data_IF_985643736797
#
_entry.id   IF_985643736797
#
_cell.length_a   1.000
_cell.length_b   1.000
_cell.length_c   1.000
_cell.angle_alpha   90.00
_cell.angle_beta   90.00
_cell.angle_gamma   90.00
#
_symmetry.space_group_name_H-M   'P 1'
#
loop_
_entity.id
_entity.type
_entity.pdbx_description
1 polymer ?
#
# COMPACT_ATOMS: atom_id res chain seq x y z
N UNK A 1 -18.62 26.96 -4.60
CA UNK A 1 -18.94 25.52 -4.26
C UNK A 1 -18.08 25.90 -2.22
N UNK A 2 -19.42 25.57 -1.46
CA UNK A 2 -18.44 25.57 -0.45
C UNK A 2 -18.75 24.16 0.57
N UNK A 3 -17.57 23.53 1.41
CA UNK A 3 -17.91 22.48 2.62
C UNK A 3 -18.44 22.95 3.47
N UNK A 4 -19.71 22.63 4.07
CA UNK A 4 -20.75 23.01 4.71
C UNK A 4 -20.44 22.16 6.00
N UNK A 5 -20.29 20.75 5.83
CA UNK A 5 -19.93 19.78 6.96
C UNK A 5 -18.94 18.58 6.70
N UNK A 6 -18.57 18.00 7.52
CA UNK A 6 -17.72 17.21 7.35
C UNK A 6 -17.97 15.59 8.73
N UNK A 7 -17.95 14.88 8.38
CA UNK A 7 -18.05 13.64 9.19
C UNK A 7 -16.82 12.77 8.95
N UNK A 8 -16.43 11.99 10.16
CA UNK A 8 -15.25 11.01 10.12
C UNK A 8 -15.67 10.03 10.82
N UNK A 9 -15.55 8.97 10.45
CA UNK A 9 -15.74 7.62 10.74
C UNK A 9 -14.55 6.42 11.17
N UNK A 10 -14.14 6.05 12.16
CA UNK A 10 -13.40 4.87 11.72
C UNK A 10 -14.49 3.70 12.14
N UNK A 11 -14.16 2.50 10.88
CA UNK A 11 -14.95 1.47 10.83
C UNK A 11 -13.87 0.35 11.46
N UNK A 12 -14.43 -0.97 11.49
CA UNK A 12 -13.39 -1.94 11.84
C UNK A 12 -13.20 -2.24 13.35
N UNK A 13 -12.89 -2.87 13.95
CA UNK A 13 -11.86 -4.22 13.40
C UNK A 13 -12.97 -5.38 12.73
N UNK A 14 -11.92 -5.66 11.17
CA UNK A 14 -12.33 -7.17 11.09
C UNK A 14 -12.01 -8.23 12.33
N UNK A 15 -12.92 -9.37 11.97
CA UNK A 15 -12.69 -10.41 12.90
C UNK A 15 -11.19 -11.42 12.56
N UNK A 16 -11.01 -11.19 11.79
CA UNK A 16 -10.01 -11.51 11.06
C UNK A 16 -8.61 -10.85 11.40
N UNK A 17 -7.33 -11.66 11.86
CA UNK A 17 -6.45 -11.14 11.87
C UNK A 17 -5.29 -11.57 10.83
N UNK A 18 -4.37 -10.60 10.60
CA UNK A 18 -3.44 -11.29 9.40
C UNK A 18 -2.25 -10.83 10.07
N UNK A 19 -1.17 -11.49 9.49
CA UNK A 19 0.62 -10.96 9.51
C UNK A 19 1.11 -11.00 8.19
N UNK A 20 2.02 -10.24 8.02
CA UNK A 20 2.78 -10.59 6.61
C UNK A 20 4.13 -11.00 6.65
N UNK A 21 4.54 -11.44 7.96
CA UNK A 21 5.87 -12.19 8.09
C UNK A 21 5.64 -13.19 9.59
N UNK A 22 6.62 -13.78 9.62
CA UNK A 22 6.46 -14.13 11.05
C UNK A 22 6.96 -13.50 12.45
N UNK A 23 7.96 -12.44 11.98
CA UNK A 23 8.47 -12.09 13.09
C UNK A 23 7.57 -10.37 13.06
N UNK A 24 6.32 -10.19 12.22
CA UNK A 24 5.47 -9.45 12.98
C UNK A 24 3.97 -9.75 13.26
N UNK A 25 3.53 -9.57 14.38
CA UNK A 25 2.73 -10.42 14.72
C UNK A 25 1.22 -9.67 14.31
N UNK A 26 0.12 -10.66 14.29
CA UNK A 26 -1.09 -10.14 14.08
C UNK A 26 -2.10 -8.97 13.76
N UNK A 27 -2.07 -8.35 13.67
CA UNK A 27 -2.56 -6.79 13.41
C UNK A 27 -4.21 -6.35 12.92
N UNK A 28 -4.83 -5.54 13.77
CA UNK A 28 -5.98 -5.23 13.74
C UNK A 28 -6.21 -4.46 12.35
N UNK A 29 -7.19 -4.27 11.63
CA UNK A 29 -7.30 -3.44 10.36
C UNK A 29 -8.44 -2.73 10.13
N UNK A 30 -8.29 -1.25 10.63
CA UNK A 30 -9.52 -0.65 10.85
C UNK A 30 -9.36 0.67 9.03
N UNK A 31 -10.52 1.33 9.21
CA UNK A 31 -10.47 2.32 8.51
C UNK A 31 -11.32 3.64 8.98
N UNK A 32 -10.14 5.12 8.72
CA UNK A 32 -10.74 6.04 8.55
C UNK A 32 -10.94 6.71 7.80
N UNK A 33 -12.58 6.98 7.57
CA UNK A 33 -13.60 7.18 6.35
C UNK A 33 -13.90 9.08 6.59
N UNK A 34 -13.64 9.44 5.94
CA UNK A 34 -13.80 11.13 6.22
C UNK A 34 -14.81 10.93 4.81
N UNK A 35 -15.77 11.69 4.74
CA UNK A 35 -17.10 12.29 3.90
C UNK A 35 -17.05 13.82 4.49
N UNK A 36 -16.90 14.74 3.21
CA UNK A 36 -17.21 16.37 2.81
C UNK A 36 -18.41 16.32 2.31
N UNK A 37 -19.45 17.12 2.73
CA UNK A 37 -20.51 18.15 2.28
C UNK A 37 -20.58 18.81 1.73
N UNK A 38 -21.16 18.98 0.34
CA UNK A 38 -21.09 20.34 0.12
C UNK A 38 -22.26 21.49 -0.33
N UNK A 39 -22.08 22.58 -0.07
CA UNK A 39 -23.83 23.41 -0.56
C UNK A 39 -23.98 23.36 -1.46
N UNK A 40 -23.98 22.58 -2.58
CA UNK A 40 -24.37 22.06 -3.94
C UNK A 40 -24.58 20.38 -3.93
N UNK A 41 -24.83 20.19 -2.76
CA UNK A 41 -25.01 18.78 -2.76
C UNK A 41 -24.07 17.47 -3.10
N UNK A 42 -22.98 18.03 -3.78
CA UNK A 42 -21.88 16.88 -4.07
C UNK A 42 -21.52 16.27 -2.40
N UNK A 43 -21.10 15.29 -2.59
CA UNK A 43 -20.34 14.44 -0.83
C UNK A 43 -19.41 13.64 -1.66
N UNK A 44 -18.46 14.19 -1.11
CA UNK A 44 -16.97 13.72 -1.51
C UNK A 44 -16.47 12.54 -0.29
N UNK A 45 -16.10 11.52 -0.50
CA UNK A 45 -15.90 10.38 0.05
C UNK A 45 -14.20 9.79 -0.16
N UNK A 46 -13.72 9.45 0.84
CA UNK A 46 -12.10 8.93 1.36
C UNK A 46 -12.17 8.16 2.49
N UNK A 47 -11.59 7.07 2.42
CA UNK A 47 -10.80 6.22 3.41
C UNK A 47 -9.41 6.28 3.16
N UNK A 48 -8.86 5.91 4.37
CA UNK A 48 -7.32 5.84 4.35
C UNK A 48 -7.33 4.22 5.88
N UNK A 49 -6.69 2.90 5.56
CA UNK A 49 -6.59 1.96 6.03
C UNK A 49 -5.34 1.84 7.31
N UNK A 50 -5.94 1.34 8.44
CA UNK A 50 -4.85 1.47 9.49
C UNK A 50 -4.52 -0.28 10.07
N UNK A 51 -3.26 -0.12 10.02
CA UNK A 51 -2.75 -1.51 9.74
C UNK A 51 -2.32 -1.13 11.37
N UNK A 52 -2.80 -2.00 12.72
CA UNK A 52 -2.70 -1.57 13.77
C UNK A 52 -2.61 -2.73 14.87
N UNK A 53 -1.42 -2.85 16.46
CA UNK A 53 -1.91 -3.20 17.46
C UNK A 53 -3.06 -3.39 18.29
N UNK A 54 -3.77 -2.48 17.93
CA UNK A 54 -4.80 -1.96 18.43
C UNK A 54 -6.08 -2.30 17.82
N UNK A 55 -7.22 -2.57 18.68
CA UNK A 55 -8.39 -3.20 18.12
C UNK A 55 -9.46 -2.06 17.40
N UNK A 56 -9.30 -0.74 18.05
CA UNK A 56 -9.76 0.12 17.48
C UNK A 56 -8.71 1.88 17.27
N UNK A 57 -7.76 1.70 16.59
CA UNK A 57 -6.86 2.97 15.97
C UNK A 57 -7.78 4.05 15.82
N UNK A 58 -7.96 5.39 16.49
CA UNK A 58 -8.58 6.61 16.05
C UNK A 58 -7.49 7.18 16.20
N UNK A 59 -5.75 7.18 15.89
CA UNK A 59 -5.04 8.08 15.81
C UNK A 59 -5.14 8.93 13.90
N UNK A 60 -5.62 8.42 13.07
CA UNK A 60 -5.87 9.30 11.77
C UNK A 60 -7.06 9.77 12.20
N UNK A 61 -8.21 9.22 12.58
CA UNK A 61 -9.19 10.38 13.19
C UNK A 61 -8.74 11.22 13.82
N UNK A 62 -8.54 11.02 15.21
CA UNK A 62 -7.97 12.33 15.59
C UNK A 62 -7.07 13.34 15.18
N UNK A 63 -6.09 12.87 14.15
CA UNK A 63 -5.70 13.82 13.46
C UNK A 63 -6.32 14.46 12.45
N UNK A 64 -7.34 13.93 11.66
CA UNK A 64 -7.69 15.09 11.32
C UNK A 64 -8.89 15.91 11.96
N UNK A 65 -9.24 16.02 12.92
CA UNK A 65 -9.93 17.19 14.37
C UNK A 65 -8.95 18.52 13.55
N UNK A 66 -7.39 18.71 13.89
CA UNK A 66 -6.56 19.96 13.39
C UNK A 66 -6.97 20.17 12.35
N UNK A 67 -7.34 19.40 11.09
CA UNK A 67 -7.55 20.33 9.98
C UNK A 67 -8.95 20.61 9.34
N UNK A 68 -10.05 20.41 10.19
CA UNK A 68 -11.24 20.66 9.89
C UNK A 68 -11.91 22.07 9.88
N UNK A 69 -10.75 22.73 10.85
CA UNK A 69 -11.62 24.26 11.14
C UNK A 69 -10.72 25.23 9.96
N UNK A 70 -10.22 24.20 8.98
CA UNK A 70 -9.36 25.08 8.00
C UNK A 70 -10.29 24.57 6.78
N UNK A 71 -10.68 23.29 6.73
CA UNK A 71 -11.70 22.86 5.41
C UNK A 71 -12.87 23.47 5.17
N UNK A 72 -13.74 24.14 6.49
CA UNK A 72 -15.17 24.33 6.19
C UNK A 72 -15.32 25.64 6.06
N UNK A 73 -16.11 26.08 4.68
CA UNK A 73 -15.94 27.41 4.24
C UNK A 73 -15.28 27.49 2.69
N UNK A 74 -14.67 26.70 2.70
CA UNK A 74 -13.56 26.37 1.56
C UNK A 74 -14.17 25.81 0.22
N UNK A 75 -13.97 26.53 -0.71
CA UNK A 75 -13.88 25.69 -2.05
C UNK A 75 -13.21 24.66 -2.08
N UNK A 76 -13.69 23.13 -2.46
CA UNK A 76 -13.15 21.63 -2.44
C UNK A 76 -12.20 21.93 -3.87
N UNK A 77 -12.39 23.06 -4.69
CA UNK A 77 -12.60 22.98 -6.20
C UNK A 77 -11.04 23.80 -6.01
N UNK A 78 -10.45 24.86 -4.99
CA UNK A 78 -9.15 24.95 -4.51
C UNK A 78 -8.34 24.28 -3.97
N UNK A 79 -8.03 23.04 -4.60
CA UNK A 79 -7.58 21.60 -3.75
C UNK A 79 -6.23 22.04 -3.35
N UNK A 80 -5.25 22.69 -4.67
CA UNK A 80 -4.24 22.91 -4.35
C UNK A 80 -3.67 24.30 -2.97
N UNK A 81 -4.73 24.86 -3.00
CA UNK A 81 -4.61 25.98 -1.88
C UNK A 81 -4.73 25.62 -0.68
N UNK A 82 -6.41 24.16 -0.46
CA UNK A 82 -6.33 23.93 0.58
C UNK A 82 -5.22 23.08 1.46
N UNK A 83 -4.62 22.29 0.36
CA UNK A 83 -3.08 21.70 0.37
C UNK A 83 -1.88 22.24 1.36
N UNK A 84 -1.84 23.28 0.43
CA UNK A 84 -1.26 24.67 1.04
C UNK A 84 -0.95 24.67 2.56
N UNK A 85 -2.25 25.43 3.05
CA UNK A 85 -2.55 26.15 3.92
C UNK A 85 -2.60 24.89 4.93
N UNK A 86 -2.89 23.52 4.59
CA UNK A 86 -2.57 22.49 5.87
C UNK A 86 -1.16 22.08 6.12
N UNK A 87 -0.61 22.42 5.32
CA UNK A 87 0.84 21.34 5.04
C UNK A 87 1.80 21.75 6.08
N UNK A 88 1.67 22.74 6.67
CA UNK A 88 2.58 23.28 8.07
C UNK A 88 2.05 22.66 9.50
N UNK A 89 1.16 21.65 9.23
CA UNK A 89 0.21 21.41 10.55
C UNK A 89 0.60 19.43 10.15
N UNK A 90 0.61 19.52 9.03
CA UNK A 90 1.02 17.48 8.57
C UNK A 90 2.23 17.03 8.98
N UNK A 91 3.25 18.28 9.06
CA UNK A 91 4.60 17.35 9.37
C UNK A 91 4.95 16.45 11.14
N UNK A 92 3.77 16.59 12.52
CA UNK A 92 3.61 15.93 13.23
C UNK A 92 2.34 14.86 12.81
N UNK A 93 1.71 14.74 11.74
CA UNK A 93 0.99 14.22 11.93
C UNK A 93 0.89 12.76 10.45
N UNK A 94 0.44 12.04 11.00
CA UNK A 94 -0.10 10.31 10.39
C UNK A 94 0.12 10.73 8.97
N UNK A 95 0.65 10.58 7.75
CA UNK A 95 0.87 10.59 6.08
C UNK A 95 -0.88 10.18 5.87
N UNK A 96 -1.58 9.45 6.25
CA UNK A 96 -3.05 9.13 6.01
C UNK A 96 -3.80 10.04 6.18
N UNK A 97 -3.99 11.02 7.42
CA UNK A 97 -4.92 11.90 7.48
C UNK A 97 -4.83 13.08 6.47
N UNK A 98 -3.15 13.69 5.98
CA UNK A 98 -3.73 14.48 4.53
C UNK A 98 -3.83 13.33 2.91
N UNK A 99 -3.64 12.45 3.10
CA UNK A 99 -3.77 11.56 2.08
C UNK A 99 -5.16 11.57 1.51
N UNK A 100 -6.49 10.87 3.04
CA UNK A 100 -7.43 10.94 2.72
C UNK A 100 -8.42 12.31 2.74
N UNK A 101 -7.76 13.90 3.07
CA UNK A 101 -8.56 14.56 2.63
C UNK A 101 -8.10 15.35 1.17
N UNK A 102 -6.80 15.05 0.72
CA UNK A 102 -6.73 15.20 -0.76
C UNK A 102 -7.78 14.05 -1.50
N UNK A 103 -7.65 12.79 -1.15
CA UNK A 103 -8.70 12.05 -1.79
C UNK A 103 -9.99 12.67 -1.64
N UNK A 104 -10.26 13.32 -0.79
CA UNK A 104 -11.53 13.28 -0.43
C UNK A 104 -12.02 14.41 -1.51
N UNK A 105 -11.15 15.36 -1.50
CA UNK A 105 -11.08 16.47 -2.82
C UNK A 105 -10.83 16.52 -4.02
N UNK A 106 -10.40 15.61 -4.40
CA UNK A 106 -10.30 14.66 -5.87
C UNK A 106 -12.05 14.20 -6.16
N UNK A 107 -12.50 13.45 -4.79
CA UNK A 107 -13.50 12.47 -5.39
C UNK A 107 -15.11 13.45 -5.70
N UNK A 108 -14.57 15.09 -5.07
CA UNK A 108 -15.58 15.93 -5.20
C UNK A 108 -15.23 16.68 -6.39
N UNK A 109 -14.04 16.84 -6.91
CA UNK A 109 -13.65 17.24 -8.66
C UNK A 109 -14.13 16.14 -9.22
N UNK A 110 -14.00 15.28 -9.32
CA UNK A 110 -14.43 13.90 -10.09
C UNK A 110 -16.07 14.00 -10.53
N UNK A 111 -16.57 13.91 -9.29
CA UNK A 111 -17.83 14.36 -9.48
C UNK A 111 -18.45 15.49 -10.11
N UNK A 112 -17.84 16.61 -9.83
CA UNK A 112 -18.03 18.02 -10.07
C UNK A 112 -18.40 18.15 -11.70
N UNK A 113 -16.89 17.43 -12.40
CA UNK A 113 -16.47 17.25 -13.61
C UNK A 113 -17.28 15.94 -14.37
N UNK A 114 -18.15 15.25 -13.07
CA UNK A 114 -18.72 14.22 -14.27
C UNK A 114 -17.75 13.45 -15.10
N UNK A 115 -16.60 13.14 -14.40
CA UNK A 115 -15.89 12.54 -15.03
C UNK A 115 -14.87 11.55 -13.94
N UNK A 116 -14.37 10.21 -14.63
CA UNK A 116 -13.37 9.63 -13.65
C UNK A 116 -12.15 10.72 -13.55
N UNK A 117 -11.43 10.22 -12.09
CA UNK A 117 -10.21 10.98 -12.30
C UNK A 117 -9.26 10.56 -12.95
N UNK A 118 -8.75 9.61 -13.09
CA UNK A 118 -7.78 9.06 -13.89
C UNK A 118 -7.74 10.26 -15.50
N UNK A 119 -9.01 10.55 -15.85
CA UNK A 119 -9.03 11.21 -17.15
C UNK A 119 -8.43 12.54 -16.66
N UNK A 120 -9.56 12.82 -15.68
CA UNK A 120 -8.72 14.39 -15.07
C UNK A 120 -7.19 14.58 -15.28
N UNK A 121 -6.72 13.84 -14.44
CA UNK A 121 -5.31 13.06 -14.35
C UNK A 121 -4.33 13.00 -15.72
N UNK A 122 -4.86 12.89 -16.66
CA UNK A 122 -4.64 12.59 -17.93
C UNK A 122 -4.53 11.51 -18.57
N UNK A 123 -4.98 10.55 -17.92
CA UNK A 123 -4.94 9.51 -17.42
C UNK A 123 -4.71 8.22 -19.22
N UNK A 124 -3.87 7.40 -19.37
CA UNK A 124 -3.92 6.82 -20.74
C UNK A 124 -4.76 5.30 -21.09
N UNK A 125 -4.98 4.76 -19.74
CA UNK A 125 -4.92 3.74 -19.74
C UNK A 125 -6.43 3.02 -19.07
N UNK A 126 -7.41 2.45 -19.36
CA UNK A 126 -8.57 2.64 -18.69
C UNK A 126 -8.60 1.11 -18.34
N UNK A 127 -7.59 0.08 -18.22
CA UNK A 127 -7.78 -1.00 -17.83
C UNK A 127 -6.14 -1.23 -16.89
N UNK A 128 -5.51 -2.05 -15.91
CA UNK A 128 -4.14 -1.95 -15.53
C UNK A 128 -4.27 -3.46 -15.11
N UNK A 129 -3.09 -4.71 -15.77
CA UNK A 129 -2.96 -5.35 -14.78
C UNK A 129 -3.20 -5.85 -13.59
N UNK A 130 -3.83 -6.63 -12.92
CA UNK A 130 -3.54 -6.72 -11.17
C UNK A 130 -2.82 -8.23 -10.92
N UNK A 131 -2.50 -8.29 -9.85
CA UNK A 131 -2.06 -9.50 -9.12
C UNK A 131 -2.70 -9.74 -7.79
N UNK A 132 -2.93 -10.99 -7.24
CA UNK A 132 -3.26 -11.37 -6.10
C UNK A 132 -2.07 -11.29 -5.15
N UNK A 133 -2.08 -10.53 -3.87
CA UNK A 133 -1.38 -10.79 -2.69
C UNK A 133 -1.71 -11.43 -1.54
N UNK A 134 -0.77 -11.99 -1.51
CA UNK A 134 -1.31 -13.03 0.21
C UNK A 134 -0.83 -12.04 0.96
N UNK A 135 -1.83 -12.84 2.45
CA UNK A 135 -1.03 -12.73 3.91
C UNK A 135 -0.01 -14.02 4.07
N UNK A 136 0.64 -14.36 4.95
CA UNK A 136 1.59 -14.91 5.17
C UNK A 136 0.40 -16.39 5.57
N UNK A 137 0.88 -17.62 5.52
CA UNK A 137 0.14 -19.16 5.60
C UNK A 137 1.34 -20.00 6.35
N UNK A 138 0.58 -20.77 7.10
CA UNK A 138 1.42 -21.95 7.92
C UNK A 138 2.50 -22.73 6.94
N UNK A 139 1.67 -23.21 5.93
CA UNK A 139 2.52 -24.51 4.99
C UNK A 139 2.89 -23.93 3.77
N UNK A 140 3.40 -24.76 3.12
CA UNK A 140 3.56 -24.39 1.59
C UNK A 140 2.37 -24.98 0.81
N UNK A 141 1.99 -26.07 1.36
CA UNK A 141 0.63 -26.81 0.35
C UNK A 141 -0.57 -25.75 0.77
N UNK A 142 -0.78 -24.99 1.77
CA UNK A 142 -1.47 -24.16 1.38
C UNK A 142 -1.30 -23.12 1.37
N UNK A 143 -0.28 -22.06 0.67
CA UNK A 143 0.05 -21.54 -0.29
C UNK A 143 -0.56 -21.63 -2.07
N UNK A 144 0.04 -23.05 -1.78
CA UNK A 144 -0.35 -23.59 -3.24
C UNK A 144 -1.57 -24.01 -3.72
N UNK A 145 -2.61 -24.50 -2.68
CA UNK A 145 -4.13 -24.14 -2.76
C UNK A 145 -4.75 -22.67 -3.02
N UNK A 146 -3.87 -21.48 -2.76
CA UNK A 146 -4.78 -20.47 -2.57
C UNK A 146 -4.29 -20.13 -4.12
N UNK A 147 -2.81 -20.12 -4.43
CA UNK A 147 -2.47 -19.74 -5.42
C UNK A 147 -3.58 -20.45 -7.03
N UNK A 148 -3.91 -21.98 -6.97
CA UNK A 148 -4.73 -22.24 -7.47
C UNK A 148 -5.94 -21.80 -7.48
N UNK A 149 -6.81 -21.27 -6.29
CA UNK A 149 -8.12 -20.77 -6.23
C UNK A 149 -7.91 -18.79 -6.88
N UNK A 150 -6.85 -18.60 -6.47
CA UNK A 150 -6.48 -17.30 -7.72
C UNK A 150 -6.77 -17.64 -8.83
N UNK A 151 -5.53 -18.11 -9.05
CA UNK A 151 -5.60 -18.62 -10.75
C UNK A 151 -7.14 -19.48 -11.28
N UNK A 152 -7.88 -19.40 -10.25
CA UNK A 152 -9.31 -19.78 -10.94
C UNK A 152 -10.18 -18.70 -11.25
N UNK A 153 -9.69 -18.00 -10.60
CA UNK A 153 -10.50 -16.29 -10.80
C UNK A 153 -10.15 -15.64 -11.71
N UNK A 154 -9.19 -15.83 -12.11
CA UNK A 154 -8.24 -14.99 -13.59
C UNK A 154 -7.42 -14.56 -13.12
N UNK A 155 -6.89 -14.57 -12.13
CA UNK A 155 -5.23 -13.68 -11.60
C UNK A 155 -4.20 -14.78 -12.20
N UNK A 156 -3.33 -13.79 -12.96
CA UNK A 156 -2.44 -14.49 -13.53
C UNK A 156 -0.61 -14.26 -13.23
N UNK A 157 -0.66 -13.32 -11.73
CA UNK A 157 0.55 -13.48 -11.40
C UNK A 157 -0.46 -13.14 -9.76
N UNK A 158 0.89 -13.87 -9.26
CA UNK A 158 0.46 -13.84 -7.25
C UNK A 158 1.56 -12.97 -6.78
N UNK A 159 1.91 -11.81 -5.27
CA UNK A 159 3.04 -11.71 -4.80
C UNK A 159 2.98 -12.46 -3.68
N UNK A 160 3.79 -12.60 -2.90
CA UNK A 160 3.97 -13.80 -1.88
C UNK A 160 4.33 -12.40 -0.59
N UNK A 161 3.20 -12.71 0.51
CA UNK A 161 3.98 -12.42 1.57
C UNK A 161 4.50 -13.72 2.87
N UNK A 162 5.70 -13.80 2.88
CA UNK A 162 5.85 -15.07 3.36
C UNK A 162 6.50 -15.11 5.24
N UNK A 163 7.05 -16.17 5.49
CA UNK A 163 7.89 -16.63 6.76
C UNK A 163 8.96 -15.60 6.93
N UNK A 164 9.54 -14.73 5.66
CA UNK A 164 10.90 -14.13 5.89
C UNK A 164 12.03 -15.12 6.41
N UNK A 165 11.74 -16.40 6.04
CA UNK A 165 13.06 -17.05 6.18
C UNK A 165 13.73 -17.78 4.79
N UNK A 166 14.86 -17.08 4.57
CA UNK A 166 15.32 -17.03 3.44
C UNK A 166 15.16 -19.13 3.04
N UNK A 167 15.87 -19.43 3.75
CA UNK A 167 15.37 -21.08 3.43
C UNK A 167 14.31 -21.62 2.88
N UNK A 168 12.67 -21.37 3.79
CA UNK A 168 11.95 -21.52 3.57
C UNK A 168 11.21 -21.20 2.26
N UNK A 169 11.68 -19.75 2.19
CA UNK A 169 10.92 -18.86 1.33
C UNK A 169 11.17 -19.70 0.03
N UNK A 170 12.48 -19.70 -0.50
CA UNK A 170 13.04 -20.54 -1.40
C UNK A 170 12.39 -21.81 -1.43
N UNK A 171 12.13 -22.38 -0.95
CA UNK A 171 11.39 -23.94 -1.26
C UNK A 171 10.28 -23.52 -1.56
N UNK A 172 9.27 -22.88 -0.96
CA UNK A 172 7.76 -22.30 -1.47
C UNK A 172 8.13 -21.42 -2.96
N UNK A 173 9.43 -20.78 -3.25
CA UNK A 173 9.65 -19.86 -4.75
C UNK A 173 9.24 -20.91 -5.68
N UNK A 174 10.44 -22.44 -5.50
CA UNK A 174 10.28 -23.40 -5.95
C UNK A 174 9.44 -24.37 -6.36
N UNK A 175 9.04 -24.38 -5.35
CA UNK A 175 7.53 -25.09 -5.63
C UNK A 175 6.49 -24.64 -6.11
N UNK A 176 5.88 -23.29 -5.90
CA UNK A 176 4.92 -22.50 -6.90
C UNK A 176 5.39 -22.10 -8.09
N UNK A 177 6.42 -22.12 -8.23
CA UNK A 177 7.10 -22.41 -9.89
C UNK A 177 7.03 -23.51 -10.56
N UNK A 178 7.07 -24.54 -9.70
CA UNK A 178 7.39 -26.18 -10.22
C UNK A 178 5.14 -26.40 -10.83
N UNK A 179 4.95 -26.10 -9.73
CA UNK A 179 3.44 -26.29 -9.96
C UNK A 179 2.82 -25.50 -10.48
N UNK A 180 2.95 -23.82 -10.78
CA UNK A 180 2.47 -22.94 -11.46
C UNK A 180 3.44 -22.66 -12.80
N UNK A 181 3.46 -23.40 -14.08
CA UNK A 181 5.44 -22.73 -14.73
C UNK A 181 4.42 -21.20 -15.36
N UNK A 182 3.39 -21.12 -15.75
CA UNK A 182 2.92 -19.92 -16.43
C UNK A 182 2.67 -18.84 -15.86
N UNK A 183 2.63 -18.91 -14.02
CA UNK A 183 2.29 -17.63 -13.56
C UNK A 183 3.11 -17.13 -13.72
N UNK A 184 3.24 -15.47 -13.34
CA UNK A 184 4.02 -14.37 -13.18
C UNK A 184 3.62 -14.22 -11.31
N UNK A 185 4.96 -14.74 -10.61
CA UNK A 185 5.73 -14.18 -9.05
C UNK A 185 5.95 -13.08 -8.62
N UNK A 186 6.22 -12.72 -7.50
CA UNK A 186 6.60 -11.96 -7.30
C UNK A 186 6.87 -12.22 -5.56
N UNK A 187 7.85 -11.68 -5.16
CA UNK A 187 8.23 -11.89 -3.73
C UNK A 187 8.39 -10.58 -2.35
N UNK A 188 7.87 -10.57 -1.72
CA UNK A 188 7.49 -9.09 -0.53
C UNK A 188 8.53 -9.47 0.65
N UNK A 189 9.44 -9.30 1.11
CA UNK A 189 10.15 -9.88 2.31
C UNK A 189 9.67 -8.80 3.71
N UNK A 190 8.85 -7.84 3.32
CA UNK A 190 8.23 -6.92 4.71
C UNK A 190 9.79 -6.62 4.94
N UNK A 191 10.93 -6.21 4.60
CA UNK A 191 12.26 -5.32 5.35
C UNK A 191 12.92 -6.24 6.09
N UNK A 192 12.90 -7.81 6.26
CA UNK A 192 13.20 -8.64 6.88
C UNK A 192 14.33 -9.43 6.85
N UNK A 193 14.75 -9.05 6.00
CA UNK A 193 16.25 -9.49 5.03
C UNK A 193 17.38 -8.81 5.56
N UNK A 194 18.84 -9.63 6.11
CA UNK A 194 19.80 -8.86 5.63
C UNK A 194 20.34 -9.22 4.04
N UNK A 195 21.49 -8.41 4.27
CA UNK A 195 22.20 -8.01 2.65
C UNK A 195 22.38 -9.28 2.19
N UNK A 196 23.24 -10.43 2.80
CA UNK A 196 24.09 -11.73 2.22
C UNK A 196 22.50 -12.41 1.85
N UNK A 197 21.35 -12.56 2.88
CA UNK A 197 20.27 -13.45 2.52
C UNK A 197 19.29 -12.53 1.54
N UNK A 198 19.49 -11.64 1.13
CA UNK A 198 19.13 -10.81 -0.12
C UNK A 198 19.39 -11.17 -1.41
N UNK A 199 20.97 -11.64 -1.30
CA UNK A 199 21.81 -11.46 -2.70
C UNK A 199 21.36 -12.80 -2.85
N UNK A 200 21.19 -13.97 -1.94
CA UNK A 200 21.07 -15.28 -2.21
C UNK A 200 19.51 -15.62 -2.66
N UNK A 201 18.44 -15.03 -2.50
CA UNK A 201 17.30 -15.47 -2.38
C UNK A 201 17.06 -14.15 -4.18
N UNK A 202 17.53 -13.51 -4.35
CA UNK A 202 17.13 -11.91 -5.56
C UNK A 202 17.97 -12.91 -6.36
N UNK A 203 19.10 -13.39 -6.81
CA UNK A 203 19.60 -14.73 -7.26
C UNK A 203 19.19 -16.01 -8.20
N UNK A 204 18.18 -16.73 -6.90
CA UNK A 204 17.26 -17.87 -6.90
C UNK A 204 16.21 -17.55 -7.63
N UNK A 205 15.78 -16.37 -6.80
CA UNK A 205 14.25 -15.78 -8.03
C UNK A 205 14.74 -15.55 -9.10
N UNK A 206 15.83 -15.08 -9.93
CA UNK A 206 16.08 -14.71 -10.82
C UNK A 206 15.99 -15.53 -11.92
N UNK A 207 16.22 -16.81 -11.22
CA UNK A 207 16.38 -18.40 -11.91
C UNK A 207 15.45 -18.76 -12.37
N UNK A 208 14.24 -19.12 -11.28
CA UNK A 208 13.00 -18.71 -11.03
C UNK A 208 12.44 -17.90 -11.92
N UNK A 209 12.55 -17.67 -12.62
CA UNK A 209 11.72 -15.87 -13.90
C UNK A 209 10.65 -15.64 -12.51
N UNK A 210 11.44 -14.92 -11.57
CA UNK A 210 10.03 -14.18 -10.62
C UNK A 210 10.18 -12.58 -11.12
N UNK A 211 9.26 -12.03 -11.06
CA UNK A 211 9.42 -10.74 -12.00
C UNK A 211 10.14 -9.46 -11.06
N UNK A 212 9.77 -9.63 -10.17
CA UNK A 212 10.50 -8.58 -8.79
C UNK A 212 10.52 -9.13 -7.53
N UNK A 213 11.36 -8.87 -6.70
CA UNK A 213 11.68 -8.96 -5.36
C UNK A 213 11.67 -7.95 -4.88
N UNK A 214 10.68 -7.47 -3.47
CA UNK A 214 9.59 -6.53 -2.84
C UNK A 214 10.79 -6.11 -1.27
N UNK A 215 11.00 -5.07 -0.98
CA UNK A 215 11.70 -4.92 0.22
C UNK A 215 12.21 -5.68 0.84
N UNK A 216 13.62 -6.51 -0.17
CA UNK A 216 14.46 -7.35 0.81
C UNK A 216 14.96 -6.52 2.06
N UNK A 217 15.37 -5.34 2.16
CA UNK A 217 15.91 -4.74 3.19
C UNK A 217 15.39 -3.48 3.64
N UNK A 218 15.41 -3.17 4.43
CA UNK A 218 14.47 -1.43 5.29
C UNK A 218 15.17 -0.66 4.42
N UNK A 219 13.73 0.03 4.31
CA UNK A 219 14.28 1.03 2.75
C UNK A 219 15.20 2.50 2.99
N UNK A 220 15.87 2.33 4.28
CA UNK A 220 16.66 2.98 4.66
C UNK A 220 17.92 2.91 4.17
N UNK A 221 18.63 1.38 3.85
CA UNK A 221 19.69 0.44 3.93
C UNK A 221 19.52 1.01 2.04
N UNK A 222 20.51 2.35 1.44
CA UNK A 222 20.43 2.60 -0.27
C UNK A 222 21.90 1.68 -0.31
N UNK A 223 22.42 1.63 0.27
CA UNK A 223 23.54 0.68 -0.24
C UNK A 223 23.70 -0.54 -0.57
N UNK A 224 22.80 -1.14 0.67
CA UNK A 224 22.24 -2.34 0.25
C UNK A 224 21.79 -2.76 -0.67
N UNK A 225 20.54 -1.99 -1.38
CA UNK A 225 19.97 -1.46 -2.32
C UNK A 225 20.81 -1.87 -3.72
N UNK A 226 21.93 -0.81 -3.77
CA UNK A 226 22.45 -0.88 -4.40
C UNK A 226 22.93 -1.89 -4.96
N UNK A 227 23.84 -2.51 -4.47
CA UNK A 227 24.91 -3.59 -4.20
C UNK A 227 23.76 -4.56 -4.68
N UNK A 228 22.31 -4.88 -4.30
CA UNK A 228 21.34 -6.26 -4.75
C UNK A 228 21.18 -5.72 -6.13
N UNK A 229 20.68 -4.51 -6.76
CA UNK A 229 20.43 -4.04 -8.25
C UNK A 229 21.74 -4.39 -8.90
N UNK A 230 22.46 -3.82 -8.31
CA UNK A 230 23.87 -3.73 -9.41
C UNK A 230 24.50 -5.52 -9.44
N UNK A 231 23.73 -6.21 -8.82
CA UNK A 231 24.28 -7.90 -8.32
C UNK A 231 23.47 -8.79 -9.48
N UNK A 232 22.18 -8.41 -10.07
CA UNK A 232 21.35 -9.41 -10.48
C UNK A 232 20.24 -8.78 -11.39
N UNK A 233 19.96 -9.32 -12.59
CA UNK A 233 18.97 -9.01 -13.07
C UNK A 233 17.43 -8.35 -12.70
N UNK A 234 16.67 -9.41 -11.87
CA UNK A 234 15.73 -9.15 -11.48
C UNK A 234 15.33 -8.00 -10.75
N UNK A 235 14.01 -7.47 -10.96
CA UNK A 235 13.83 -5.99 -10.49
C UNK A 235 13.66 -5.76 -8.91
N UNK A 236 14.15 -5.08 -8.52
CA UNK A 236 14.35 -4.68 -6.90
C UNK A 236 13.69 -3.86 -7.00
N UNK A 237 12.61 -3.91 -5.60
CA UNK A 237 11.56 -3.20 -5.68
C UNK A 237 11.58 -2.70 -3.94
N UNK A 238 11.68 -1.38 -3.41
CA UNK A 238 11.64 -0.96 -1.79
C UNK A 238 10.04 -1.14 -1.22
N UNK A 239 9.80 -0.93 -0.17
CA UNK A 239 8.50 -1.41 0.19
C UNK A 239 7.42 0.07 0.03
N UNK A 240 7.69 0.91 0.13
CA UNK A 240 7.42 2.44 -0.32
C UNK A 240 6.64 2.97 1.28
N UNK A 241 6.73 2.06 1.82
CA UNK A 241 6.42 1.99 3.86
C UNK A 241 7.21 3.14 4.03
N UNK A 242 8.12 4.02 3.88
CA UNK A 242 8.88 4.49 4.23
C UNK A 242 8.17 5.76 4.60
N UNK A 243 7.31 6.09 5.91
CA UNK A 243 6.87 7.06 6.19
C UNK A 243 7.43 8.66 6.50
N UNK A 244 7.21 8.62 5.36
CA UNK A 244 7.39 10.57 5.15
C UNK A 244 8.85 11.16 5.37
N UNK A 245 9.67 10.52 5.86
CA UNK A 245 11.07 11.32 5.61
C UNK A 245 12.15 11.31 4.72
N UNK A 246 12.06 10.02 3.51
CA UNK A 246 12.38 9.92 2.51
C UNK A 246 12.04 10.76 1.34
N UNK A 247 12.06 11.92 1.20
CA UNK A 247 11.55 12.74 0.07
C UNK A 247 12.66 12.26 -1.33
N UNK A 248 12.33 12.31 -2.51
CA UNK A 248 12.60 11.85 -3.48
C UNK A 248 13.71 12.59 -4.03
N UNK A 249 14.48 13.61 -3.03
CA UNK A 249 15.74 14.36 -3.01
C UNK A 249 16.91 13.24 -2.40
N UNK A 250 16.50 12.75 -1.52
CA UNK A 250 17.52 11.45 -0.93
C UNK A 250 17.63 10.32 -1.53
N UNK A 251 16.85 9.99 -2.76
CA UNK A 251 17.26 8.11 -3.56
C UNK A 251 17.63 9.02 -4.86
N UNK A 252 18.60 9.82 -5.17
CA UNK A 252 19.52 10.55 -6.38
C UNK A 252 20.59 10.67 -5.34
#
# INVERSE_FOLDING_TARGET
>A
MKIEKIEVFVVGPEEKHYTWSEDIPEIYQSNTILRMYTDTGIIGESAVWNATYFEYDKYTAESLKHFLPILIGRDPLDKDSILYDIRPRVFPMPPGAQAVIDNCLWDIIGKQANAPIYKLLGGRRDKIRSYASTVMYESIDEYLGVIEDMKNQGFQAVKFHTWCIPDKDLELAKAARKAFPTMSFMLDAENNYDLESSLLIAKELEKLDFTWFEAPLPDYDFNGYKKITDSVGIKIIPSGNSSGSLTISSMQ
#
